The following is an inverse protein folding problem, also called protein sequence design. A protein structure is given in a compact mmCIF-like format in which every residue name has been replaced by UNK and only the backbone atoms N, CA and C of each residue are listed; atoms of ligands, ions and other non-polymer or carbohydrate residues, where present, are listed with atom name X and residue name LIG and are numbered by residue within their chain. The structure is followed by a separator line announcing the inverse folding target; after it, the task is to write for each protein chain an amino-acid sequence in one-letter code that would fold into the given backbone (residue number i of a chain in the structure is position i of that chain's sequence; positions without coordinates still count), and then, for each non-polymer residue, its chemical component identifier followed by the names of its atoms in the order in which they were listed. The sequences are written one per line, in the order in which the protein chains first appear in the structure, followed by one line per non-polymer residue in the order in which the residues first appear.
data_IF_120287968196
#
_entry.id   IF_120287968196
#
_cell.length_a   1.000
_cell.length_b   1.000
_cell.length_c   1.000
_cell.angle_alpha   90.00
_cell.angle_beta   90.00
_cell.angle_gamma   90.00
#
_symmetry.space_group_name_H-M   'P 1'
#
loop_
_entity.id
_entity.type
_entity.pdbx_description
1 polymer ?
#
# COMPACT_ATOMS: atom_id res chain seq x y z
N UNK A 1 -6.80 -26.08 20.29
CA UNK A 1 -5.68 -26.39 21.07
C UNK A 1 -5.17 -25.62 22.08
N UNK A 2 -5.03 -24.36 21.88
CA UNK A 2 -4.62 -23.53 22.79
C UNK A 2 -5.72 -22.88 23.49
N UNK A 3 -7.36 -22.92 22.98
CA UNK A 3 -8.27 -22.63 23.37
C UNK A 3 -8.78 -23.75 24.88
N UNK A 4 -8.13 -25.00 24.47
CA UNK A 4 -8.48 -25.71 25.39
C UNK A 4 -7.58 -25.91 26.51
N UNK A 5 -6.69 -25.09 26.32
CA UNK A 5 -5.47 -25.51 27.46
C UNK A 5 -5.81 -24.71 28.18
N UNK A 6 -6.32 -23.14 27.87
CA UNK A 6 -6.73 -21.81 28.71
C UNK A 6 -8.11 -21.84 29.33
N UNK A 7 -8.89 -22.97 28.94
CA UNK A 7 -10.05 -23.13 29.47
C UNK A 7 -10.07 -24.23 30.88
N UNK A 8 -8.59 -25.19 30.83
CA UNK A 8 -8.30 -25.79 31.55
C UNK A 8 -7.74 -25.23 32.73
N UNK A 9 -7.20 -24.45 32.29
CA UNK A 9 -6.21 -23.35 33.49
C UNK A 9 -7.03 -22.20 34.04
N UNK A 10 -8.83 -22.39 33.50
CA UNK A 10 -9.32 -21.13 33.55
C UNK A 10 -8.83 -19.93 33.77
N UNK A 11 -8.03 -19.57 32.74
CA UNK A 11 -7.63 -18.49 32.20
C UNK A 11 -9.00 -17.72 31.30
N UNK A 12 -8.92 -16.13 31.62
CA UNK A 12 -9.91 -15.49 30.75
C UNK A 12 -8.94 -15.10 29.24
N UNK A 13 -9.44 -14.88 28.30
CA UNK A 13 -8.99 -14.82 27.07
C UNK A 13 -9.91 -14.25 25.95
N UNK A 14 -9.43 -13.37 25.01
CA UNK A 14 -9.81 -12.79 23.71
C UNK A 14 -9.53 -13.71 22.68
N UNK A 15 -10.73 -14.10 21.64
CA UNK A 15 -10.19 -14.83 20.38
C UNK A 15 -8.83 -14.50 19.50
N UNK A 16 -9.04 -13.01 19.41
CA UNK A 16 -8.02 -12.61 18.35
C UNK A 16 -6.59 -12.71 19.14
N UNK A 17 -6.67 -12.45 20.45
CA UNK A 17 -5.52 -12.37 21.56
C UNK A 17 -4.56 -13.81 21.07
N UNK A 18 -5.36 -14.73 21.03
CA UNK A 18 -4.83 -16.35 20.90
C UNK A 18 -4.44 -16.53 19.68
N UNK A 19 -5.37 -15.92 18.16
CA UNK A 19 -4.96 -16.25 17.06
C UNK A 19 -3.57 -15.12 17.01
N UNK A 20 -3.20 -14.02 17.56
CA UNK A 20 -1.99 -13.20 17.56
C UNK A 20 -0.87 -14.18 17.75
N UNK A 21 -1.15 -14.60 18.96
CA UNK A 21 -0.08 -15.83 19.70
C UNK A 21 0.67 -16.81 18.97
N UNK A 22 -0.83 -17.64 17.99
CA UNK A 22 -0.78 -18.49 17.41
C UNK A 22 0.08 -18.13 16.23
N UNK A 23 -0.33 -17.07 15.59
CA UNK A 23 1.02 -16.57 14.33
C UNK A 23 1.83 -15.82 15.00
N UNK A 24 2.08 -15.84 16.23
CA UNK A 24 4.08 -15.27 16.70
C UNK A 24 4.77 -16.63 16.84
N UNK A 25 4.25 -17.66 17.02
CA UNK A 25 4.63 -18.84 17.18
C UNK A 25 5.40 -19.37 16.09
N UNK A 26 5.13 -18.62 15.06
CA UNK A 26 5.79 -19.07 13.61
C UNK A 26 5.79 -20.19 13.38
N UNK A 27 4.43 -20.87 12.80
CA UNK A 27 3.72 -22.25 12.59
C UNK A 27 4.83 -23.64 13.93
N UNK A 28 5.54 -22.94 14.87
CA UNK A 28 5.91 -23.85 15.55
C UNK A 28 4.93 -24.30 16.85
N UNK A 29 4.85 -25.34 16.88
CA UNK A 29 4.27 -25.90 18.50
C UNK A 29 4.35 -25.15 19.94
N UNK A 30 5.63 -25.75 19.66
CA UNK A 30 6.95 -25.76 20.64
C UNK A 30 6.58 -23.76 21.62
N UNK A 31 6.90 -23.25 20.55
CA UNK A 31 7.45 -21.52 20.45
C UNK A 31 5.81 -21.08 20.68
N UNK A 32 4.86 -21.81 19.77
CA UNK A 32 3.54 -21.10 20.11
C UNK A 32 3.00 -21.57 21.25
N UNK A 33 3.20 -22.77 22.41
CA UNK A 33 2.89 -22.39 23.50
C UNK A 33 3.54 -22.57 24.55
N UNK A 34 5.01 -22.18 24.46
CA UNK A 34 6.44 -21.04 25.18
C UNK A 34 5.63 -19.40 25.45
N UNK A 35 5.04 -19.29 23.91
CA UNK A 35 4.75 -17.51 23.86
C UNK A 35 3.04 -17.54 25.07
N UNK A 36 2.55 -18.93 24.64
CA UNK A 36 1.10 -19.39 25.73
C UNK A 36 1.53 -19.01 27.25
N UNK A 37 2.29 -19.51 27.34
CA UNK A 37 2.83 -19.97 28.79
C UNK A 37 3.31 -18.14 29.45
N UNK A 38 4.13 -17.17 28.54
CA UNK A 38 4.49 -16.49 29.21
C UNK A 38 3.60 -15.24 29.46
N UNK A 39 2.48 -15.55 28.13
CA UNK A 39 1.22 -14.54 28.16
C UNK A 39 0.44 -14.59 29.11
N UNK A 40 0.15 -16.24 30.51
CA UNK A 40 -0.87 -16.39 31.00
C UNK A 40 0.33 -15.85 32.06
N UNK A 41 1.21 -15.79 32.38
CA UNK A 41 2.18 -14.76 33.67
C UNK A 41 2.03 -13.25 33.15
N UNK A 42 2.21 -12.81 32.20
CA UNK A 42 2.27 -11.68 31.88
C UNK A 42 0.92 -11.01 31.98
N UNK A 43 -0.40 -11.21 31.54
CA UNK A 43 -1.72 -10.93 31.85
C UNK A 43 -2.53 -11.51 33.06
N UNK A 44 -1.82 -11.94 34.04
CA UNK A 44 -2.38 -12.29 35.14
C UNK A 44 -3.61 -12.86 34.95
N UNK A 45 -3.82 -13.89 34.22
CA UNK A 45 -5.08 -14.93 33.80
C UNK A 45 -6.14 -13.91 33.08
N UNK A 46 -6.05 -13.14 32.60
CA UNK A 46 -6.59 -12.39 31.42
C UNK A 46 -6.08 -12.10 30.51
N UNK A 47 -6.38 -12.80 29.49
CA UNK A 47 -5.47 -12.35 28.22
C UNK A 47 -6.24 -11.75 27.03
N UNK A 48 -5.74 -10.42 26.59
CA UNK A 48 -6.17 -9.63 25.72
C UNK A 48 -6.03 -9.25 25.08
N UNK A 49 -6.21 -8.65 23.81
CA UNK A 49 -4.85 -8.39 22.30
C UNK A 49 -4.22 -7.17 23.03
N UNK A 50 -4.77 -5.92 23.70
CA UNK A 50 -3.88 -4.82 24.15
C UNK A 50 -2.68 -5.32 25.16
N UNK A 51 -2.78 -6.46 26.12
CA UNK A 51 -1.72 -6.50 26.94
C UNK A 51 -0.98 -7.71 26.15
N UNK A 52 -1.40 -8.77 25.11
CA UNK A 52 -0.47 -9.45 24.35
C UNK A 52 0.16 -8.51 23.26
N UNK A 53 -0.63 -7.32 22.77
CA UNK A 53 0.36 -6.74 21.76
C UNK A 53 1.94 -5.86 22.66
N UNK A 54 0.97 -5.70 23.86
CA UNK A 54 1.94 -4.94 25.03
C UNK A 54 3.43 -5.81 25.33
N UNK A 55 3.04 -6.85 26.13
CA UNK A 55 3.87 -7.90 25.98
C UNK A 55 5.04 -8.31 24.62
N UNK A 56 3.97 -8.58 23.53
CA UNK A 56 5.41 -9.23 22.53
C UNK A 56 6.37 -7.32 21.28
N UNK A 57 5.60 -6.40 22.14
CA UNK A 57 6.34 -5.59 21.30
C UNK A 57 5.36 -5.31 20.09
N UNK A 58 4.42 -5.72 19.95
CA UNK A 58 3.72 -5.76 18.24
C UNK A 58 2.78 -4.42 18.11
N UNK A 59 2.11 -3.94 16.70
CA UNK A 59 1.73 -2.84 17.15
C UNK A 59 0.33 -3.13 17.00
N UNK A 60 -0.76 -2.48 17.75
CA UNK A 60 -2.20 -2.54 18.02
C UNK A 60 -2.79 -2.44 16.10
N UNK A 61 -3.19 -3.33 15.64
CA UNK A 61 -4.13 -3.32 14.62
C UNK A 61 -4.78 -2.14 14.41
N UNK A 62 -5.35 -1.80 14.92
CA UNK A 62 -6.35 -0.36 15.23
C UNK A 62 -5.19 0.69 15.03
N UNK A 63 -4.09 1.03 14.97
CA UNK A 63 -3.20 1.95 14.82
C UNK A 63 -2.75 1.11 13.69
N UNK A 64 -2.04 0.36 13.02
CA UNK A 64 -2.03 0.09 11.90
C UNK A 64 -2.81 0.51 10.54
N UNK A 65 -4.19 -0.19 10.97
CA UNK A 65 -5.38 0.25 10.08
C UNK A 65 -5.14 2.05 9.67
N UNK A 66 -5.25 2.74 10.84
CA UNK A 66 -5.60 4.10 11.20
C UNK A 66 -4.53 4.90 10.39
N UNK A 67 -3.51 4.07 10.40
CA UNK A 67 -1.77 4.77 9.70
C UNK A 67 -2.37 4.43 8.31
N UNK A 68 -2.74 3.33 7.33
CA UNK A 68 -2.88 3.26 6.58
C UNK A 68 -4.20 4.28 5.91
N UNK A 69 -5.29 4.89 6.45
CA UNK A 69 -6.49 5.65 6.13
C UNK A 69 -5.92 7.23 6.34
N UNK A 70 -4.47 7.24 7.12
CA UNK A 70 -3.94 8.79 6.65
C UNK A 70 -3.20 8.94 5.72
N UNK A 71 -2.42 7.84 5.11
CA UNK A 71 -2.04 7.42 3.60
C UNK A 71 -2.97 7.94 2.59
N UNK A 72 -4.17 7.13 2.64
CA UNK A 72 -5.08 7.31 1.64
C UNK A 72 -5.90 8.43 1.81
N UNK A 73 -5.88 9.32 2.83
CA UNK A 73 -7.08 10.23 2.50
C UNK A 73 -5.88 11.58 2.33
N UNK A 74 -4.44 11.28 2.57
CA UNK A 74 -3.26 12.34 2.50
C UNK A 74 -3.37 13.53 3.54
N UNK A 75 -3.42 12.73 4.66
CA UNK A 75 -3.19 13.69 6.11
C UNK A 75 -1.94 13.46 6.44
N UNK A 76 -0.84 14.43 6.04
CA UNK A 76 0.24 14.27 6.23
C UNK A 76 0.38 14.76 7.77
N UNK A 77 -0.29 15.46 8.38
CA UNK A 77 -0.06 15.75 9.90
C UNK A 77 -0.52 14.08 10.83
N UNK A 78 -0.87 13.65 10.27
CA UNK A 78 -1.47 12.12 11.15
C UNK A 78 -0.52 10.96 10.77
N UNK A 79 0.04 10.90 9.56
CA UNK A 79 1.04 10.37 9.00
C UNK A 79 2.28 10.67 10.06
N UNK A 80 2.93 11.81 10.39
CA UNK A 80 3.98 12.57 11.01
C UNK A 80 3.68 12.08 12.04
N UNK A 81 2.43 12.21 13.25
CA UNK A 81 2.09 12.14 14.30
C UNK A 81 2.35 10.44 14.66
N UNK A 82 1.77 9.66 13.74
CA UNK A 82 2.05 8.20 13.29
C UNK A 82 3.45 7.73 13.24
N UNK A 83 4.45 8.47 12.32
CA UNK A 83 5.85 8.29 12.39
C UNK A 83 6.31 7.98 13.51
N UNK A 84 6.07 9.21 14.72
CA UNK A 84 6.99 9.62 15.84
C UNK A 84 6.17 8.46 16.71
N UNK A 85 5.23 8.16 16.86
CA UNK A 85 5.16 6.74 17.48
C UNK A 85 5.58 5.32 17.34
N UNK A 86 5.76 5.30 15.45
CA UNK A 86 6.49 3.95 14.94
C UNK A 86 8.01 4.39 15.29
N UNK A 87 8.52 4.98 15.65
CA UNK A 87 10.17 5.19 16.23
C UNK A 87 10.62 4.85 17.11
N UNK A 88 9.71 4.06 18.39
CA UNK A 88 9.71 3.19 19.31
C UNK A 88 10.02 2.11 19.47
N UNK A 89 9.20 1.40 17.80
CA UNK A 89 9.41 0.39 17.84
C UNK A 89 10.32 -0.03 16.39
N UNK A 90 11.11 -1.53 16.36
CA UNK A 90 11.89 -2.35 15.52
C UNK A 90 11.11 -1.88 13.97
N UNK A 91 11.79 -1.64 13.19
CA UNK A 91 11.10 -1.42 11.98
C UNK A 91 10.92 -2.46 11.10
N UNK A 92 11.21 -3.80 11.17
CA UNK A 92 11.19 -5.11 10.95
C UNK A 92 9.85 -5.03 11.49
N UNK A 93 9.30 -5.02 12.59
CA UNK A 93 7.99 -5.47 13.44
C UNK A 93 7.03 -4.66 13.06
N UNK A 94 7.39 -3.16 12.99
CA UNK A 94 6.42 -2.40 11.95
C UNK A 94 6.16 -2.84 10.49
N UNK A 95 6.77 -3.12 10.09
CA UNK A 95 7.00 -3.65 8.51
C UNK A 95 5.95 -4.69 8.47
N UNK A 96 6.46 -5.78 9.56
CA UNK A 96 5.60 -7.22 9.40
C UNK A 96 4.21 -6.82 9.67
N UNK A 97 3.62 -6.30 10.62
CA UNK A 97 2.31 -6.06 10.88
C UNK A 97 1.72 -5.15 9.62
N UNK A 98 1.96 -4.29 8.90
CA UNK A 98 1.99 -3.81 8.05
C UNK A 98 1.55 -4.32 6.66
N UNK A 99 2.49 -5.83 6.72
CA UNK A 99 2.59 -6.46 5.89
C UNK A 99 1.08 -7.54 5.98
N UNK A 100 0.93 -8.11 6.68
CA UNK A 100 0.31 -8.34 7.55
C UNK A 100 -1.03 -8.34 7.68
N UNK A 101 -1.61 -6.90 7.89
CA UNK A 101 -3.31 -6.00 7.51
C UNK A 101 -3.31 -5.97 6.54
N UNK A 102 -1.85 -5.83 5.51
CA UNK A 102 -3.03 -5.61 3.78
C UNK A 102 -3.28 -6.75 3.49
N UNK A 103 -2.39 -7.97 3.58
CA UNK A 103 -2.40 -9.11 2.79
C UNK A 103 -3.67 -9.92 3.55
N UNK A 104 -4.09 -9.41 4.83
CA UNK A 104 -5.43 -10.14 5.77
C UNK A 104 -6.68 -9.15 4.71
N UNK A 105 -6.88 -7.56 4.39
CA UNK A 105 -7.12 -7.23 3.52
C UNK A 105 -7.80 -7.23 2.44
N UNK A 106 -6.09 -7.62 1.66
CA UNK A 106 -6.61 -8.26 0.54
C UNK A 106 -7.55 -10.10 0.33
N UNK A 107 -7.20 -10.53 1.12
CA UNK A 107 -8.04 -11.38 0.98
C UNK A 107 -9.33 -11.76 1.57
N UNK A 108 -9.63 -10.90 2.80
CA UNK A 108 -11.08 -10.55 2.71
C UNK A 108 -11.37 -9.61 1.71
N UNK A 109 -11.43 -9.31 0.71
CA UNK A 109 -11.65 -8.65 -0.39
C UNK A 109 -12.17 -6.66 -0.17
N UNK A 110 -11.26 -6.41 0.61
CA UNK A 110 -11.79 -5.37 1.13
C UNK A 110 -11.51 -4.20 0.00
N UNK A 111 -12.85 -3.09 0.34
CA UNK A 111 -12.35 -1.91 -0.87
C UNK A 111 -12.09 -0.90 -0.42
N UNK A 112 -11.49 -1.17 1.02
CA UNK A 112 -10.41 -0.13 1.43
C UNK A 112 -9.34 0.53 0.47
N UNK A 113 -8.88 -0.35 -0.08
CA UNK A 113 -7.50 -0.48 -1.25
C UNK A 113 -8.26 -0.64 -2.25
N UNK A 114 -7.49 0.09 -3.50
CA UNK A 114 -7.70 -0.25 -4.96
C UNK A 114 -6.89 -1.63 -5.10
N UNK A 115 -6.83 -2.27 -5.89
CA UNK A 115 -5.50 -3.46 -6.77
C UNK A 115 -4.39 -2.85 -6.61
N UNK A 116 -4.54 -1.55 -7.66
CA UNK A 116 -3.44 -0.89 -7.86
C UNK A 116 -2.56 -0.50 -6.76
N UNK A 117 -3.13 -0.01 -5.52
CA UNK A 117 -2.75 0.54 -4.25
C UNK A 117 -2.18 -0.77 -3.66
N UNK A 118 -2.46 -2.35 -3.53
CA UNK A 118 -2.06 -3.24 -2.99
C UNK A 118 -0.74 -3.69 -3.47
N UNK A 119 -0.63 -3.70 -4.63
CA UNK A 119 0.54 -4.13 -5.59
C UNK A 119 1.71 -3.25 -5.30
N UNK A 120 0.97 -1.36 -5.07
CA UNK A 120 2.25 -0.56 -5.02
C UNK A 120 2.39 -0.83 -3.48
N UNK A 121 1.60 -1.14 -2.66
CA UNK A 121 1.85 -0.97 -0.93
C UNK A 121 3.11 -2.31 -0.74
N UNK A 122 2.69 -3.54 -1.30
CA UNK A 122 3.36 -5.04 -1.33
C UNK A 122 4.71 -4.88 -2.04
N UNK A 123 4.92 -3.59 -2.97
CA UNK A 123 6.56 -3.68 -3.25
C UNK A 123 6.91 -2.80 -2.39
N UNK A 124 6.32 -1.62 -2.19
CA UNK A 124 6.93 -0.78 -0.85
C UNK A 124 7.50 -1.26 0.37
N UNK A 125 6.54 -2.07 1.35
CA UNK A 125 6.71 -2.87 2.15
C UNK A 125 7.89 -4.08 1.81
N UNK A 126 7.72 -4.94 0.80
CA UNK A 126 8.63 -5.45 0.94
C UNK A 126 10.26 -4.78 0.14
N UNK A 127 10.11 -3.84 -0.31
CA UNK A 127 11.35 -3.04 -0.29
C UNK A 127 11.86 -2.55 0.96
N UNK A 128 11.19 -2.18 1.51
CA UNK A 128 11.52 -1.57 3.03
C UNK A 128 11.91 -2.83 3.61
N UNK A 129 11.59 -3.96 3.61
CA UNK A 129 11.87 -5.07 4.62
C UNK A 129 13.42 -5.06 4.09
N UNK A 130 13.58 -5.35 2.82
CA UNK A 130 14.94 -5.93 2.20
C UNK A 130 15.72 -4.57 2.28
N UNK A 131 15.23 -3.47 2.95
CA UNK A 131 16.28 -2.16 2.95
C UNK A 131 16.79 -2.08 4.24
N UNK A 132 16.10 -2.17 5.51
CA UNK A 132 16.77 -2.37 6.74
C UNK A 132 17.74 -1.85 7.17
N UNK A 133 18.17 -0.50 7.66
CA UNK A 133 18.96 0.04 7.31
C UNK A 133 19.46 0.21 9.42
N UNK A 134 20.37 0.27 10.03
CA UNK A 134 20.74 0.50 11.34
C UNK A 134 19.82 1.69 12.24
N UNK A 135 18.94 2.36 11.20
CA UNK A 135 17.85 2.89 11.98
C UNK A 135 16.44 2.59 11.96
N UNK A 136 15.94 2.43 12.30
CA UNK A 136 14.67 1.88 12.01
C UNK A 136 13.60 3.39 11.82
N UNK A 137 13.73 3.93 12.43
CA UNK A 137 13.09 5.18 12.28
C UNK A 137 13.38 6.08 10.42
N UNK A 138 14.25 6.01 10.07
CA UNK A 138 14.78 6.29 8.56
C UNK A 138 14.35 5.45 8.04
N UNK A 139 14.10 4.32 8.09
CA UNK A 139 13.51 2.84 7.03
C UNK A 139 11.92 2.91 7.32
N UNK A 140 11.31 3.73 8.74
CA UNK A 140 9.79 3.85 8.66
C UNK A 140 9.63 5.34 7.82
N UNK A 141 10.85 6.32 7.68
CA UNK A 141 10.33 7.63 7.08
C UNK A 141 10.08 7.21 5.51
N UNK A 142 11.32 6.37 4.91
CA UNK A 142 11.21 6.22 3.23
C UNK A 142 10.41 5.09 3.41
N UNK A 143 10.23 4.38 4.22
CA UNK A 143 8.61 3.51 3.55
C UNK A 143 7.08 4.32 3.58
N UNK A 144 7.08 5.42 4.70
CA UNK A 144 5.78 6.28 4.61
C UNK A 144 6.07 7.16 3.43
N UNK A 145 7.25 7.69 3.32
CA UNK A 145 7.07 8.65 1.74
C UNK A 145 6.95 8.26 0.72
N UNK A 146 7.48 6.61 0.58
CA UNK A 146 7.00 5.76 -0.46
C UNK A 146 5.83 5.41 -0.33
N UNK A 147 4.88 5.08 0.37
CA UNK A 147 3.38 5.30 0.30
C UNK A 147 2.50 6.17 0.21
N UNK A 148 2.65 7.04 0.87
CA UNK A 148 2.25 8.88 0.58
C UNK A 148 2.20 8.92 -0.89
N UNK A 149 3.64 8.79 -1.98
CA UNK A 149 3.90 8.86 -2.76
C UNK A 149 2.85 7.55 -3.65
N UNK A 150 3.05 6.77 -3.25
CA UNK A 150 1.93 5.68 -3.87
C UNK A 150 0.67 5.94 -4.02
N UNK A 151 0.38 6.74 -3.12
CA UNK A 151 -1.36 6.87 -2.84
C UNK A 151 -1.61 7.92 -3.50
N UNK A 152 -0.47 8.85 -4.26
CA UNK A 152 -1.05 9.96 -5.47
C UNK A 152 -1.40 9.16 -6.79
N UNK A 153 -2.20 9.06 -7.31
CA UNK A 153 -2.14 9.07 -8.13
C UNK A 153 -2.40 9.85 -8.91
N UNK A 154 -0.66 10.53 -9.92
CA UNK A 154 -0.84 11.23 -10.67
C UNK A 154 -1.34 10.53 -12.12
N UNK A 155 -2.94 10.39 -11.87
CA UNK A 155 -3.51 9.92 -13.79
C UNK A 155 -2.77 10.30 -14.76
N UNK A 156 -2.11 9.99 -15.46
CA UNK A 156 -1.92 10.52 -16.76
C UNK A 156 -2.51 10.84 -17.35
N UNK A 157 -4.06 10.79 -17.30
CA UNK A 157 -5.35 11.32 -17.90
C UNK A 157 -5.03 12.92 -17.22
N UNK A 158 -4.67 13.50 -15.93
CA UNK A 158 -4.14 14.64 -15.17
C UNK A 158 -3.51 15.52 -16.37
N UNK A 159 -2.15 14.73 -16.00
CA UNK A 159 -0.89 15.56 -16.80
C UNK A 159 -1.53 15.78 -18.16
N UNK A 160 -1.93 14.78 -19.32
CA UNK A 160 -2.55 14.97 -20.71
C UNK A 160 -3.47 16.28 -20.19
N UNK A 161 -4.44 16.52 -19.24
CA UNK A 161 -5.29 17.81 -19.04
C UNK A 161 -4.90 19.00 -19.34
N UNK A 162 -3.75 18.93 -18.39
CA UNK A 162 -3.27 20.29 -17.69
C UNK A 162 -2.22 20.95 -19.34
N UNK A 163 -1.57 19.44 -19.68
CA UNK A 163 -0.47 20.11 -21.50
C UNK A 163 -1.19 20.29 -22.43
N UNK A 164 -2.73 20.17 -22.71
CA UNK A 164 -3.47 20.22 -23.19
C UNK A 164 -4.33 21.66 -23.01
N UNK A 165 -4.11 22.21 -21.94
CA UNK A 165 -4.74 23.36 -21.42
C UNK A 165 -3.44 24.86 -21.71
N UNK A 166 -2.45 24.45 -21.35
CA UNK A 166 -1.19 25.38 -21.69
C UNK A 166 -1.49 25.49 -23.57
N UNK A 167 -1.64 24.39 -24.41
CA UNK A 167 -1.76 24.54 -25.40
C UNK A 167 -3.05 25.82 -25.98
N UNK A 168 -3.96 25.71 -25.59
CA UNK A 168 -4.76 26.15 -25.59
C UNK A 168 -5.47 27.60 -26.03
N UNK A 169 -4.56 28.31 -24.65
CA UNK A 169 -5.01 29.81 -24.66
C UNK A 169 -3.59 30.87 -26.18
N UNK A 170 -3.43 30.46 -26.92
CA UNK A 170 -3.01 31.08 -27.31
C UNK A 170 -3.03 30.89 -28.86
N UNK A 171 -4.11 30.53 -29.66
CA UNK A 171 -4.77 30.86 -31.10
C UNK A 171 -6.15 31.51 -30.56
N UNK A 172 -6.17 32.98 -30.62
CA UNK A 172 -7.07 33.82 -31.53
C UNK A 172 -6.94 33.43 -33.00
N UNK A 173 -8.20 33.01 -33.90
CA UNK A 173 -7.74 33.16 -34.57
C UNK A 173 -8.85 34.87 -35.24
N UNK A 174 -7.99 35.04 -35.87
CA UNK A 174 -7.86 36.23 -36.29
C UNK A 174 -8.61 36.11 -37.83
N UNK A 175 -10.56 36.56 -37.62
CA UNK A 175 -11.07 36.23 -39.21
C UNK A 175 -11.27 37.40 -40.05
N UNK A 176 -10.36 37.57 -40.79
CA UNK A 176 -10.23 38.06 -42.08
C UNK A 176 -11.23 37.69 -43.30
N UNK A 177 -11.58 37.71 -43.71
CA UNK A 177 -12.51 37.36 -44.74
C UNK A 177 -11.28 37.45 -46.18
N UNK A 178 -10.98 36.31 -46.70
CA UNK A 178 -10.29 36.11 -47.78
C UNK A 178 -11.12 35.30 -48.59
N UNK A 179 -10.50 35.54 -50.55
CA UNK A 179 -11.84 34.71 -51.21
C UNK A 179 -11.59 33.88 -51.41
N UNK A 180 -12.78 33.12 -51.90
CA UNK A 180 -13.48 31.60 -52.12
C UNK A 180 -12.25 31.49 -53.47
N UNK A 181 -11.52 30.44 -52.95
CA UNK A 181 -10.74 29.44 -53.88
C UNK A 181 -11.38 27.91 -54.37
N UNK A 182 -11.63 27.53 -55.56
CA UNK A 182 -12.63 26.13 -55.66
C UNK A 182 -12.10 24.93 -55.37
N UNK A 183 -12.36 24.09 -54.25
CA UNK A 183 -11.92 22.84 -54.36
C UNK A 183 -10.64 22.53 -54.51
N UNK A 184 -9.83 22.23 -53.28
CA UNK A 184 -8.63 20.98 -53.05
C UNK A 184 -9.10 20.27 -52.49
N UNK A 185 -8.70 19.05 -53.10
CA UNK A 185 -8.66 17.88 -52.22
C UNK A 185 -8.29 17.61 -50.98
N UNK A 186 -8.38 16.90 -49.95
CA UNK A 186 -8.18 16.86 -49.02
C UNK A 186 -7.44 15.74 -49.33
N UNK A 187 -5.62 15.83 -49.04
CA UNK A 187 -4.49 14.81 -48.85
C UNK A 187 -5.09 14.68 -47.84
N UNK A 188 -5.75 13.44 -47.02
CA UNK A 188 -5.39 12.73 -45.76
C UNK A 188 -3.76 12.25 -45.48
N UNK A 189 -3.26 13.57 -44.36
CA UNK A 189 -1.89 12.98 -44.31
C UNK A 189 -2.32 11.80 -42.91
N UNK A 190 -1.43 11.15 -43.36
CA UNK A 190 -1.43 9.34 -42.29
C UNK A 190 -1.02 9.91 -40.81
N UNK A 191 -1.72 9.49 -39.96
CA UNK A 191 -1.43 9.52 -38.60
C UNK A 191 -0.19 8.93 -38.01
N UNK A 192 0.41 9.12 -37.00
CA UNK A 192 1.63 7.63 -36.36
C UNK A 192 1.09 6.39 -36.44
N UNK A 193 0.04 6.10 -36.14
CA UNK A 193 -0.59 4.85 -36.29
C UNK A 193 -1.06 4.60 -37.44
N UNK A 194 -0.70 5.12 -38.26
CA UNK A 194 -1.37 4.38 -39.88
C UNK A 194 -0.01 4.05 -40.28
N UNK A 195 1.56 4.79 -39.71
CA UNK A 195 2.70 4.71 -40.75
C UNK A 195 3.22 3.81 -40.05
N UNK A 196 2.34 3.47 -38.49
CA UNK A 196 3.01 1.89 -37.64
C UNK A 196 2.73 1.05 -38.37
N UNK A 197 1.72 0.99 -38.75
CA UNK A 197 0.67 0.14 -38.95
C UNK A 197 1.48 -0.83 -40.47
N UNK A 198 1.78 0.07 -41.26
CA UNK A 198 2.28 -0.20 -42.47
C UNK A 198 3.65 -0.82 -42.47
N UNK A 199 4.77 0.11 -41.60
CA UNK A 199 5.62 -0.61 -40.88
C UNK A 199 5.61 -2.21 -40.39
N UNK A 200 4.32 -2.85 -40.11
CA UNK A 200 4.20 -3.81 -39.27
C UNK A 200 4.17 -5.00 -40.69
N UNK A 201 3.34 -4.82 -41.47
CA UNK A 201 3.06 -5.26 -42.45
C UNK A 201 3.43 -5.58 -43.68
N UNK A 202 5.04 -4.66 -43.82
CA UNK A 202 5.31 -4.49 -44.54
C UNK A 202 6.84 -5.55 -44.67
N UNK A 203 6.91 -6.03 -43.58
CA UNK A 203 7.91 -7.28 -43.06
C UNK A 203 7.54 -8.59 -43.14
N UNK A 204 6.48 -8.96 -43.48
CA UNK A 204 6.50 -10.22 -43.87
C UNK A 204 5.94 -10.74 -45.65
N UNK A 205 6.69 -10.20 -46.31
CA UNK A 205 7.20 -11.24 -47.86
C UNK A 205 8.63 -10.94 -48.13
N UNK A 206 9.57 -12.40 -47.97
CA UNK A 206 10.44 -12.72 -48.92
C UNK A 206 11.39 -13.82 -48.01
N UNK A 207 10.87 -15.06 -48.52
CA UNK A 207 11.45 -16.43 -48.02
C UNK A 207 12.38 -16.57 -48.71
#
# INVERSE_FOLDING_TARGET
HLKEILLKENVKFEEEALKFIARSGNGSLRDTLTLLDQAIIFCQNEISISKITDMLGFLDPQKIKAFYQAILTKDKEKVFAYLEELQDYEASSVIDEMLFYLKESFFAKSTEFSILIYERFFRILSKAKNMLCDDDGFTLCVMAFMMMEASHLKEIDAQIQEIKQENTTNITPRITPAPIIPNLEKKIEKNAYEILLDSIYDRDFDL
#
